data_IF_312483916589
#
_entry.id   IF_312483916589
#
_cell.length_a   1.000
_cell.length_b   1.000
_cell.length_c   1.000
_cell.angle_alpha   90.00
_cell.angle_beta   90.00
_cell.angle_gamma   90.00
#
_symmetry.space_group_name_H-M   'P 1'
#
loop_
_entity.id
_entity.type
_entity.pdbx_description
1 polymer ?
#
# COMPACT_ATOMS: atom_id res chain seq x y z
N UNK A 1 -6.75 -7.45 -9.42
CA UNK A 1 -6.85 -6.25 -10.04
C UNK A 1 -6.37 -4.63 -9.52
N UNK A 2 -5.04 -5.19 -8.66
CA UNK A 2 -4.52 -4.06 -7.79
C UNK A 2 -3.42 -4.24 -9.74
N UNK A 3 -2.42 -5.28 -9.96
CA UNK A 3 -1.45 -5.54 -11.04
C UNK A 3 -2.17 -4.91 -12.14
N UNK A 4 -3.30 -5.51 -12.56
CA UNK A 4 -4.07 -4.74 -13.55
C UNK A 4 -4.50 -3.55 -14.38
N UNK A 5 -4.63 -2.91 -12.74
CA UNK A 5 -4.94 -1.54 -13.06
C UNK A 5 -3.69 -0.57 -13.17
N UNK A 6 -2.16 -0.98 -12.64
CA UNK A 6 -1.34 -0.60 -12.89
C UNK A 6 -0.42 -1.01 -13.89
N UNK A 7 -1.21 -2.30 -14.72
CA UNK A 7 -0.41 -2.59 -15.83
C UNK A 7 -1.06 -1.32 -17.05
N UNK A 8 -2.05 -1.22 -17.18
CA UNK A 8 -3.21 -0.54 -17.77
C UNK A 8 -2.71 0.96 -17.48
N UNK A 9 -2.51 1.36 -16.19
CA UNK A 9 -1.74 3.09 -16.19
C UNK A 9 -0.26 3.19 -17.13
N UNK A 10 0.15 2.39 -16.73
CA UNK A 10 1.91 2.52 -17.14
C UNK A 10 2.13 1.91 -18.48
N UNK A 11 1.21 1.24 -19.14
CA UNK A 11 0.76 0.61 -20.76
C UNK A 11 0.51 2.37 -21.31
N UNK A 12 -0.04 3.66 -20.71
CA UNK A 12 -0.79 4.63 -21.04
C UNK A 12 -2.05 4.46 -21.58
N UNK A 13 -2.64 3.62 -20.94
CA UNK A 13 -4.34 3.07 -21.45
C UNK A 13 -5.21 4.55 -20.78
N UNK A 14 -6.22 5.38 -21.41
CA UNK A 14 -6.99 6.32 -21.32
C UNK A 14 -7.86 6.07 -19.88
N UNK A 15 -7.68 5.47 -18.80
CA UNK A 15 -8.33 5.75 -17.41
C UNK A 15 -7.48 6.23 -17.04
N UNK A 16 -8.43 7.03 -16.17
CA UNK A 16 -8.29 8.24 -15.17
C UNK A 16 -7.76 6.60 -13.72
N UNK A 17 -7.18 7.36 -12.78
CA UNK A 17 -6.21 6.85 -11.97
C UNK A 17 -6.28 8.67 -11.08
N UNK A 18 -6.68 7.88 -9.55
CA UNK A 18 -6.25 8.90 -8.37
C UNK A 18 -4.88 9.10 -8.02
N UNK A 19 -4.83 10.60 -7.89
CA UNK A 19 -3.01 10.85 -7.45
C UNK A 19 -3.23 11.11 -5.87
N UNK A 20 -2.36 10.24 -5.37
CA UNK A 20 -2.09 10.44 -4.07
C UNK A 20 -0.43 11.12 -4.27
N UNK A 21 -0.18 11.92 -3.55
CA UNK A 21 1.26 12.69 -3.12
C UNK A 21 1.84 12.86 -4.75
N UNK A 22 0.90 13.00 -5.34
CA UNK A 22 1.72 13.28 -7.03
C UNK A 22 1.58 12.39 -8.50
N UNK A 23 1.25 11.03 -7.56
CA UNK A 23 1.43 9.73 -8.11
C UNK A 23 0.10 8.87 -8.18
N UNK A 24 -0.34 8.87 -9.41
CA UNK A 24 -1.39 7.61 -9.66
C UNK A 24 -1.39 6.27 -9.15
N UNK A 25 0.54 6.06 -9.61
CA UNK A 25 0.45 4.88 -8.94
C UNK A 25 0.79 4.34 -7.24
N UNK A 26 0.82 5.24 -6.61
CA UNK A 26 0.75 5.40 -5.24
C UNK A 26 -0.79 5.33 -5.20
N UNK A 27 -1.54 6.31 -5.75
CA UNK A 27 -3.16 6.12 -5.73
C UNK A 27 -3.99 4.70 -5.94
N UNK A 28 -3.45 3.90 -6.78
CA UNK A 28 -3.82 2.80 -7.00
C UNK A 28 -3.65 1.50 -6.10
N UNK A 29 -2.32 1.73 -5.30
CA UNK A 29 -1.32 0.79 -4.63
C UNK A 29 -1.74 0.58 -3.20
N UNK A 30 -2.28 2.40 -2.85
CA UNK A 30 -3.02 2.34 -1.51
C UNK A 30 -4.60 2.22 -1.43
N UNK A 31 -5.19 2.24 -2.77
CA UNK A 31 -6.64 2.01 -2.73
C UNK A 31 -7.02 0.37 -2.80
N UNK A 32 -6.43 0.03 -3.91
CA UNK A 32 -6.84 -0.95 -4.55
C UNK A 32 -7.15 -2.15 -4.07
N UNK A 33 -5.72 -2.40 -3.14
CA UNK A 33 -5.70 -3.91 -2.49
C UNK A 33 -6.93 -3.44 -1.21
N UNK A 34 -6.97 -2.70 -0.32
CA UNK A 34 -7.64 -2.74 0.86
C UNK A 34 -8.95 -3.04 -0.29
N UNK A 35 -9.38 -2.17 -0.93
CA UNK A 35 -11.04 -2.59 -1.59
C UNK A 35 -11.26 -3.83 -2.33
N UNK A 36 -10.19 -4.51 -2.40
CA UNK A 36 -10.13 -5.81 -3.50
C UNK A 36 -10.50 -6.31 -1.99
N UNK A 37 -9.76 -6.85 -0.94
CA UNK A 37 -9.84 -7.16 0.01
C UNK A 37 -11.59 -7.09 0.90
N UNK A 38 -11.61 -5.76 1.11
CA UNK A 38 -12.66 -5.74 1.82
C UNK A 38 -14.06 -6.28 0.82
N UNK A 39 -14.11 -6.21 -0.45
CA UNK A 39 -15.09 -6.64 -1.00
C UNK A 39 -15.10 -8.09 -1.15
N UNK A 40 -13.54 -9.10 -0.74
CA UNK A 40 -13.67 -10.56 -0.81
C UNK A 40 -13.97 -10.65 0.75
N UNK A 41 -13.89 -9.62 1.67
CA UNK A 41 -14.08 -10.41 3.45
C UNK A 41 -15.89 -9.75 3.36
N UNK A 42 -16.43 -9.48 2.52
CA UNK A 42 -17.98 -9.09 2.56
C UNK A 42 -17.91 -7.63 3.17
N UNK A 43 -17.14 -6.82 3.16
CA UNK A 43 -16.97 -5.85 4.64
C UNK A 43 -17.92 -4.74 3.45
N UNK A 44 -19.05 -3.93 4.74
CA UNK A 44 -19.81 -3.04 4.22
C UNK A 44 -18.83 -1.71 2.90
N UNK A 45 -19.65 -0.97 2.27
CA UNK A 45 -18.82 0.22 1.44
C UNK A 45 -18.10 1.25 2.45
N UNK A 46 -19.04 1.67 3.60
CA UNK A 46 -18.39 2.14 4.78
C UNK A 46 -17.27 1.76 5.53
N UNK A 47 -17.08 0.64 5.53
CA UNK A 47 -15.81 -0.08 5.97
C UNK A 47 -14.46 0.08 4.90
N UNK A 48 -15.30 -0.25 3.83
CA UNK A 48 -13.87 0.63 2.78
C UNK A 48 -13.52 1.43 2.39
N UNK A 49 -14.33 2.32 2.79
CA UNK A 49 -14.06 3.49 2.45
C UNK A 49 -13.09 3.83 3.65
N UNK A 50 -13.64 3.58 4.96
CA UNK A 50 -12.59 4.30 5.75
C UNK A 50 -11.27 3.34 5.52
N UNK A 51 -10.74 2.08 5.39
CA UNK A 51 -9.84 1.35 5.38
C UNK A 51 -9.02 2.40 4.19
N UNK A 52 -9.77 3.23 3.18
CA UNK A 52 -8.91 3.66 2.08
C UNK A 52 -8.59 4.68 2.36
N UNK A 53 -9.13 5.34 3.31
CA UNK A 53 -8.74 6.65 3.64
C UNK A 53 -7.75 6.62 5.02
N UNK A 54 -7.79 5.59 5.70
CA UNK A 54 -6.61 5.21 6.23
C UNK A 54 -5.29 5.22 6.10
N UNK A 55 -5.54 4.21 4.82
CA UNK A 55 -4.49 4.00 3.72
C UNK A 55 -4.00 5.14 2.74
N UNK A 56 -4.84 5.81 2.51
CA UNK A 56 -4.35 7.23 1.94
C UNK A 56 -3.45 8.54 2.46
N UNK A 57 -4.10 8.43 4.26
CA UNK A 57 -3.48 9.52 5.38
C UNK A 57 -2.43 8.78 5.54
N UNK A 58 -2.03 7.78 5.66
CA UNK A 58 -0.59 7.10 6.01
C UNK A 58 0.52 6.96 4.86
N UNK A 59 -0.26 6.48 3.27
CA UNK A 59 0.67 6.81 2.49
C UNK A 59 0.70 8.40 2.71
N UNK A 60 0.53 9.07 2.97
CA UNK A 60 0.88 10.67 2.25
C UNK A 60 1.59 11.23 3.85
N UNK A 61 1.64 10.87 5.02
CA UNK A 61 2.52 10.67 6.10
C UNK A 61 3.41 10.23 6.06
N UNK A 62 3.52 9.43 5.57
CA UNK A 62 4.85 8.37 5.20
C UNK A 62 5.67 9.20 4.02
N UNK A 63 5.07 9.59 3.27
CA UNK A 63 5.52 10.59 1.73
C UNK A 63 6.03 12.10 2.34
N UNK A 64 5.80 12.44 3.69
CA UNK A 64 6.53 13.97 3.86
C UNK A 64 7.62 13.81 4.33
N UNK A 65 8.24 12.80 4.55
CA UNK A 65 9.85 12.88 4.91
C UNK A 65 10.47 12.73 3.59
N UNK A 66 10.36 11.94 2.77
CA UNK A 66 11.02 11.88 1.19
C UNK A 66 10.51 12.85 0.01
N UNK A 67 9.63 13.41 0.34
CA UNK A 67 8.77 14.49 -0.73
C UNK A 67 7.99 13.88 -1.69
N UNK A 68 7.78 14.63 -2.80
CA UNK A 68 6.58 13.78 -3.87
C UNK A 68 7.67 12.97 -4.94
N UNK A 69 8.66 13.45 -4.96
CA UNK A 69 9.55 12.43 -6.00
C UNK A 69 10.20 11.93 -5.02
N UNK A 70 10.85 10.38 -4.99
CA UNK A 70 11.44 9.97 -4.10
C UNK A 70 12.05 8.72 -4.83
N UNK A 71 13.39 8.11 -4.62
CA UNK A 71 14.11 7.13 -5.44
C UNK A 71 13.34 5.88 -4.77
N UNK A 72 12.42 5.79 -4.06
CA UNK A 72 11.97 4.68 -3.40
C UNK A 72 10.45 3.91 -4.72
N UNK A 73 10.79 2.64 -4.70
CA UNK A 73 9.38 2.11 -5.36
C UNK A 73 7.97 2.46 -5.12
N UNK A 74 7.04 2.87 -5.33
CA UNK A 74 5.52 3.30 -4.85
C UNK A 74 5.22 2.68 -4.20
N UNK A 75 5.25 1.15 -4.38
CA UNK A 75 4.87 -0.13 -3.44
C UNK A 75 5.32 -0.20 -2.38
N UNK A 76 6.50 0.77 -1.96
CA UNK A 76 7.42 0.68 -0.47
C UNK A 76 5.98 1.61 0.68
N UNK A 77 5.63 2.63 -0.27
CA UNK A 77 4.93 3.69 0.75
C UNK A 77 3.67 3.56 0.55
N UNK A 78 3.34 3.12 -0.81
CA UNK A 78 1.60 2.94 -0.37
C UNK A 78 1.33 1.45 -0.14
N UNK A 79 2.17 0.69 -0.11
CA UNK A 79 1.71 -0.54 0.56
C UNK A 79 2.01 -0.58 1.91
N UNK A 80 2.77 0.05 2.55
CA UNK A 80 2.62 0.51 3.99
C UNK A 80 1.08 1.14 4.43
N UNK A 81 0.83 1.75 3.81
CA UNK A 81 -0.47 2.51 3.74
C UNK A 81 -1.88 1.27 3.91
N UNK A 82 -1.30 0.46 2.39
CA UNK A 82 -2.34 -0.60 2.25
C UNK A 82 -2.65 -1.54 3.09
N UNK A 83 -1.59 -1.86 4.00
CA UNK A 83 -1.40 -2.77 5.08
C UNK A 83 -1.65 -2.31 6.36
N UNK A 84 -2.16 -1.13 6.67
CA UNK A 84 -2.72 -0.72 7.58
C UNK A 84 -4.42 -0.70 7.59
N UNK A 85 -4.80 -0.41 6.08
CA UNK A 85 -6.05 -0.51 5.99
C UNK A 85 -6.82 -1.68 5.82
N UNK A 86 -6.18 -2.63 5.32
CA UNK A 86 -6.45 -4.15 5.73
C UNK A 86 -6.38 -4.66 7.14
N UNK A 87 -5.28 -4.11 8.05
CA UNK A 87 -6.05 -4.22 9.22
C UNK A 87 -6.91 -3.90 9.57
N UNK A 88 -7.39 -2.57 9.88
CA UNK A 88 -8.17 -2.06 9.99
C UNK A 88 -9.75 -2.88 9.59
N UNK A 89 -9.80 -3.31 8.58
CA UNK A 89 -11.06 -4.09 7.88
C UNK A 89 -10.86 -5.69 8.60
N UNK A 90 -9.54 -5.98 9.11
CA UNK A 90 -9.22 -7.25 9.56
C UNK A 90 -10.20 -7.11 11.21
N UNK A 91 -10.32 -5.47 11.62
CA UNK A 91 -10.69 -5.46 13.02
C UNK A 91 -9.82 -5.40 14.24
N UNK A 92 -8.19 -5.02 13.36
CA UNK A 92 -7.23 -5.10 14.27
C UNK A 92 -6.94 -3.36 14.92
N UNK A 93 -6.18 -3.76 15.49
CA UNK A 93 -6.05 -1.89 16.20
C UNK A 93 -4.53 -1.58 15.41
N UNK A 94 -4.57 0.18 16.43
CA UNK A 94 -3.07 0.81 15.71
C UNK A 94 -2.07 0.12 15.92
N UNK A 95 -1.97 -1.10 17.22
CA UNK A 95 -0.52 -1.86 17.23
C UNK A 95 -0.35 -2.40 15.98
N UNK A 96 -1.14 -3.62 15.59
CA UNK A 96 -1.32 -3.92 14.77
C UNK A 96 -1.30 -3.53 13.07
N UNK A 97 -1.72 -2.36 13.25
CA UNK A 97 -1.48 -1.35 11.91
C UNK A 97 0.23 -1.52 11.49
N UNK A 98 0.45 -0.74 13.23
CA UNK A 98 1.94 -0.20 12.91
C UNK A 98 3.30 -2.07 12.72
N UNK A 99 2.73 -2.81 13.41
CA UNK A 99 3.54 -3.95 13.36
C UNK A 99 3.45 -4.65 11.68
N UNK A 100 2.45 -4.42 10.93
CA UNK A 100 1.86 -4.46 9.38
C UNK A 100 2.72 -3.64 8.74
N UNK A 101 2.64 -2.47 8.95
CA UNK A 101 3.83 -1.41 8.27
C UNK A 101 5.09 -1.43 8.42
N UNK A 102 5.67 -1.89 9.56
CA UNK A 102 6.98 -2.74 10.30
C UNK A 102 7.30 -3.62 8.96
N UNK A 103 6.30 -4.82 9.27
CA UNK A 103 6.61 -5.68 8.02
C UNK A 103 6.58 -4.89 6.55
N UNK A 104 6.30 -4.18 6.52
CA UNK A 104 5.85 -3.96 4.95
C UNK A 104 7.74 -3.38 4.42
N UNK A 105 7.76 -2.11 5.85
CA UNK A 105 9.42 -1.66 5.67
C UNK A 105 10.53 -2.65 5.63
N UNK A 106 10.37 -3.41 5.83
CA UNK A 106 11.43 -4.57 6.30
C UNK A 106 11.47 -5.39 4.87
N UNK A 107 10.32 -5.86 4.35
CA UNK A 107 10.37 -6.56 3.18
C UNK A 107 10.74 -6.11 2.00
N UNK A 108 10.16 -4.73 1.82
CA UNK A 108 10.49 -4.05 0.55
C UNK A 108 11.64 -2.79 0.33
N UNK A 109 12.23 -3.01 1.71
CA UNK A 109 13.74 -1.81 2.06
C UNK A 109 14.45 -2.03 0.65
N UNK A 110 15.05 -0.90 0.17
CA UNK A 110 15.66 -0.93 -1.25
C UNK A 110 15.29 -1.23 -2.31
N UNK A 111 14.01 -1.25 -2.71
CA UNK A 111 13.23 -1.53 -3.71
C UNK A 111 13.74 0.00 -4.83
N UNK A 112 14.24 0.37 -4.86
CA UNK A 112 13.67 1.51 -5.81
C UNK A 112 13.83 1.61 -7.08
N UNK A 113 12.53 2.94 -7.43
CA UNK A 113 11.79 3.00 -8.64
C UNK A 113 12.89 3.48 -9.81
N UNK A 114 12.43 2.84 -11.25
CA UNK A 114 12.62 3.16 -12.08
C UNK A 114 11.66 4.27 -13.01
N UNK A 115 11.50 5.43 -12.51
CA UNK A 115 10.95 6.11 -13.49
C UNK A 115 9.26 6.13 -13.65
N UNK A 116 8.65 4.82 -13.29
CA UNK A 116 7.27 4.54 -13.67
C UNK A 116 7.51 4.55 -15.06
N UNK A 117 8.35 3.55 -15.23
CA UNK A 117 8.41 2.71 -16.69
C UNK A 117 7.82 1.61 -16.36
N UNK A 118 7.47 0.62 -17.53
CA UNK A 118 6.72 -0.57 -17.69
C UNK A 118 7.68 -1.61 -16.78
N UNK A 119 9.00 -1.64 -16.96
CA UNK A 119 9.79 -1.68 -15.66
C UNK A 119 8.82 -1.84 -14.08
N UNK A 120 8.60 -0.85 -14.09
CA UNK A 120 7.83 -0.45 -12.74
C UNK A 120 6.57 -1.44 -12.49
N UNK A 121 6.16 -1.96 -13.57
CA UNK A 121 4.83 -2.89 -13.69
C UNK A 121 5.32 -4.62 -12.84
N UNK A 122 6.86 -5.04 -13.07
CA UNK A 122 7.25 -6.43 -12.63
C UNK A 122 7.17 -6.00 -10.54
N UNK A 123 6.95 -4.60 -10.24
CA UNK A 123 7.76 -4.15 -8.84
C UNK A 123 6.09 -4.51 -8.07
N UNK A 124 5.17 -4.30 -9.05
CA UNK A 124 3.63 -4.16 -8.06
C UNK A 124 3.31 -5.82 -7.73
N UNK A 125 3.67 -6.60 -8.54
CA UNK A 125 2.77 -8.06 -7.33
C UNK A 125 3.27 -7.83 -5.93
N UNK A 126 4.44 -7.57 -5.75
CA UNK A 126 4.72 -7.01 -4.23
C UNK A 126 3.80 -6.40 -3.39
N UNK A 127 2.83 -5.62 -3.72
CA UNK A 127 1.64 -5.32 -3.14
C UNK A 127 0.94 -6.37 -2.20
N UNK A 128 1.05 -7.78 -2.62
CA UNK A 128 0.46 -8.74 -2.12
C UNK A 128 1.23 -8.91 -0.63
N UNK A 129 2.25 -8.31 -0.39
CA UNK A 129 3.07 -8.30 0.18
C UNK A 129 2.51 -7.89 2.04
N UNK A 130 1.86 -6.37 1.62
CA UNK A 130 0.78 -5.63 2.34
C UNK A 130 -0.32 -6.48 2.75
N UNK A 131 -1.07 -7.47 2.20
CA UNK A 131 -2.10 -8.77 3.31
C UNK A 131 -1.33 -9.33 3.55
N UNK A 132 -0.51 -10.20 3.53
CA UNK A 132 0.62 -10.91 4.46
C UNK A 132 1.21 -10.32 5.15
N UNK A 133 1.94 -8.93 5.42
CA UNK A 133 1.84 -8.30 6.20
C UNK A 133 0.72 -7.92 7.80
N UNK A 134 -0.56 -7.65 6.90
CA UNK A 134 -1.53 -7.92 8.15
C UNK A 134 -1.79 -8.72 8.52
N UNK A 135 -1.82 -9.90 7.81
CA UNK A 135 -2.23 -11.39 8.40
C UNK A 135 -1.28 -11.45 9.45
N UNK A 136 -0.03 -11.15 9.16
CA UNK A 136 1.25 -11.64 10.42
C UNK A 136 1.05 -10.88 11.55
N UNK A 137 0.52 -9.55 11.66
CA UNK A 137 0.46 -8.72 12.54
C UNK A 137 -1.08 -8.91 13.44
N UNK A 138 -1.48 -9.33 12.71
CA UNK A 138 -3.11 -9.85 13.35
C UNK A 138 -2.96 -11.34 14.09
N UNK A 139 -2.20 -12.18 13.41
CA UNK A 139 -1.58 -12.55 14.40
C UNK A 139 -0.26 -12.98 15.50
N UNK A 140 0.12 -11.57 15.47
CA UNK A 140 0.41 -11.15 16.92
C UNK A 140 2.36 -11.25 16.36
N UNK A 141 2.42 -12.09 15.16
CA UNK A 141 4.14 -11.75 14.90
C UNK A 141 4.15 -10.19 14.23
N UNK A 142 4.99 -9.59 15.41
CA UNK A 142 5.74 -8.19 15.04
C UNK A 142 7.29 -8.17 15.38
N UNK A 143 7.70 -7.11 14.83
CA UNK A 143 9.81 -6.98 14.93
C UNK A 143 9.78 -5.35 15.14
N UNK A 144 10.42 -4.80 15.88
CA UNK A 144 10.82 -3.33 15.76
C UNK A 144 12.14 -3.42 15.00
N UNK A 145 11.86 -2.32 13.19
CA UNK A 145 13.06 -2.17 12.86
C UNK A 145 13.53 -1.35 14.11
N UNK A 146 14.98 -1.70 14.45
CA UNK A 146 15.90 -1.23 15.15
C UNK A 146 16.24 0.38 14.58
N UNK A 147 15.69 1.59 14.94
CA UNK A 147 16.10 2.66 14.72
C UNK A 147 17.88 2.54 15.60
N UNK A 148 18.31 2.48 14.66
CA UNK A 148 19.97 2.94 15.38
C UNK A 148 19.57 4.16 16.19
#
# INVERSE_FOLDING_TARGET
LTCSAMDARLAGLPFPAMSIVGSGSHGILCSMPVVSYGRFAGKTEEEIIRGVALSCLITIFSKHYTGRLSASAAVFWAGRGAAAGIVLLMGGSAKEASAAMDHMAANLTGMICDGGSIGCALKHPQVYAAYLSAMLAMEGIAFRIISA
#
